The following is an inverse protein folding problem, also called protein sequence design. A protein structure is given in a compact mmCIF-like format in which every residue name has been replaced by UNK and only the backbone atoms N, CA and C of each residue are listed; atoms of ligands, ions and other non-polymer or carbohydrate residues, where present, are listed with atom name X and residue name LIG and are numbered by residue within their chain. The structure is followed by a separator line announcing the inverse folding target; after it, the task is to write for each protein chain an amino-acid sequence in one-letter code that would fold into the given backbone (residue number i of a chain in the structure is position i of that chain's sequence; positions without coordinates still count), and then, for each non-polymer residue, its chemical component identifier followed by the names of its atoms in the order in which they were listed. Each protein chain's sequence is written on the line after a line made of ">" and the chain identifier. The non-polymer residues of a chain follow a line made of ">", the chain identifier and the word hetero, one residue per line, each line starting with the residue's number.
data_IF_584589810226
#
_entry.id   IF_584589810226
#
_cell.length_a   1.000
_cell.length_b   1.000
_cell.length_c   1.000
_cell.angle_alpha   90.00
_cell.angle_beta   90.00
_cell.angle_gamma   90.00
#
_symmetry.space_group_name_H-M   'P 1'
#
loop_
_entity.id
_entity.type
_entity.pdbx_description
1 polymer ?
#
# COMPACT_ATOMS: atom_id res chain seq x y z
N UNK A 1 2.35 16.65 2.78
CA UNK A 1 1.88 15.29 3.13
C UNK A 1 3.47 14.89 2.87
N UNK A 2 3.38 13.83 4.31
CA UNK A 2 4.70 13.49 4.59
C UNK A 2 5.05 11.75 4.24
N UNK A 3 5.84 11.51 3.20
CA UNK A 3 5.42 10.06 3.21
C UNK A 3 7.04 9.45 3.22
N UNK A 4 7.11 8.17 3.07
CA UNK A 4 7.89 7.10 3.45
C UNK A 4 8.23 6.35 2.85
N UNK A 5 8.97 5.57 1.57
CA UNK A 5 9.26 5.03 0.27
C UNK A 5 10.07 3.45 1.56
N UNK A 6 9.39 1.93 1.23
CA UNK A 6 10.54 0.98 1.81
C UNK A 6 10.33 0.39 0.56
N UNK A 7 11.68 -0.22 -0.47
CA UNK A 7 11.78 -1.17 -1.49
C UNK A 7 13.38 -1.95 -1.19
N UNK A 8 12.91 -2.48 -1.62
CA UNK A 8 14.96 -3.55 -1.47
C UNK A 8 15.52 -3.20 -3.13
N UNK A 9 14.45 -2.42 -3.85
CA UNK A 9 15.58 -2.18 -5.21
C UNK A 9 15.86 -0.50 -4.74
N UNK A 10 16.16 0.05 -4.79
CA UNK A 10 17.53 1.70 -4.53
C UNK A 10 17.07 2.24 -5.64
N UNK A 11 17.01 1.09 -6.72
CA UNK A 11 16.51 2.30 -8.43
C UNK A 11 15.38 2.65 -8.04
N UNK A 12 14.26 1.62 -7.48
CA UNK A 12 12.34 2.09 -7.70
C UNK A 12 12.53 3.18 -6.38
N UNK A 13 13.28 2.66 -5.32
CA UNK A 13 13.03 3.58 -4.26
C UNK A 13 13.45 5.13 -4.75
N UNK A 14 14.97 5.44 -5.48
CA UNK A 14 15.00 6.81 -5.98
C UNK A 14 13.80 7.26 -6.96
N UNK A 15 13.44 6.23 -7.91
CA UNK A 15 12.34 6.69 -9.34
C UNK A 15 11.60 7.26 -8.42
N UNK A 16 10.48 6.57 -7.15
CA UNK A 16 9.69 6.62 -6.75
C UNK A 16 9.79 8.16 -5.99
N UNK A 17 10.69 8.71 -5.66
CA UNK A 17 11.21 9.41 -4.72
C UNK A 17 11.24 10.51 -5.63
N UNK A 18 11.96 10.40 -6.80
CA UNK A 18 11.92 11.65 -7.92
C UNK A 18 10.38 12.22 -8.50
N UNK A 19 9.67 10.98 -8.93
CA UNK A 19 8.15 11.13 -9.19
C UNK A 19 7.29 11.90 -8.27
N UNK A 20 7.46 11.51 -7.13
CA UNK A 20 6.59 11.66 -6.24
C UNK A 20 6.80 12.84 -5.56
N UNK A 21 8.25 13.69 -5.25
CA UNK A 21 8.61 15.01 -4.79
C UNK A 21 8.20 15.83 -6.41
N UNK A 22 8.11 15.60 -7.31
CA UNK A 22 7.45 16.44 -8.19
C UNK A 22 6.37 16.95 -7.86
N UNK A 23 5.60 16.52 -6.96
CA UNK A 23 3.81 16.95 -6.72
C UNK A 23 4.71 17.77 -5.42
N UNK A 24 4.06 19.48 -5.47
CA UNK A 24 4.64 20.03 -4.50
C UNK A 24 4.24 19.65 -3.38
N UNK A 25 2.75 18.94 -2.82
CA UNK A 25 2.56 18.59 -1.71
C UNK A 25 2.89 17.15 -0.97
N UNK A 26 3.92 16.63 -2.04
CA UNK A 26 4.67 15.36 -0.97
C UNK A 26 5.97 15.32 -1.04
N UNK A 27 6.33 15.44 0.40
CA UNK A 27 7.37 15.42 0.67
C UNK A 27 8.30 13.96 1.36
N UNK A 28 9.48 13.37 0.74
CA UNK A 28 9.76 11.90 0.76
C UNK A 28 10.59 12.27 2.37
N UNK A 29 10.56 11.90 3.58
CA UNK A 29 11.05 12.00 4.48
C UNK A 29 12.42 11.02 4.91
N UNK A 30 12.22 9.82 3.68
CA UNK A 30 13.15 8.92 4.17
C UNK A 30 13.30 7.93 3.10
N UNK A 31 13.72 6.86 3.01
CA UNK A 31 13.84 5.40 2.13
C UNK A 31 14.48 4.30 3.34
N UNK A 32 14.06 3.12 2.90
CA UNK A 32 14.31 2.20 3.20
C UNK A 32 14.34 0.94 2.53
N UNK A 33 14.95 -0.13 3.26
CA UNK A 33 15.14 -0.85 2.05
C UNK A 33 14.41 -2.54 2.37
N UNK A 34 14.20 -3.04 3.56
CA UNK A 34 13.53 -3.90 4.10
C UNK A 34 12.46 -3.61 5.45
N UNK A 35 11.64 -4.48 6.24
CA UNK A 35 10.85 -4.45 6.52
C UNK A 35 11.29 -4.27 8.19
N UNK A 36 12.35 -4.46 8.53
CA UNK A 36 12.78 -3.48 9.66
C UNK A 36 13.28 -2.18 9.58
N UNK A 37 13.79 -1.91 8.21
CA UNK A 37 13.69 0.04 8.26
C UNK A 37 12.60 0.13 8.34
N UNK A 38 11.70 -0.55 7.57
CA UNK A 38 10.05 0.72 7.56
C UNK A 38 9.60 0.47 8.86
N UNK A 39 9.86 -0.41 9.65
CA UNK A 39 9.68 -0.26 11.40
C UNK A 39 10.22 1.09 11.92
N UNK A 40 11.51 0.78 11.52
CA UNK A 40 11.94 2.18 12.84
C UNK A 40 11.98 3.33 12.20
N UNK A 41 11.71 3.16 10.82
CA UNK A 41 11.21 4.62 10.12
C UNK A 41 10.12 5.31 9.96
N UNK A 42 9.34 4.08 10.62
CA UNK A 42 7.31 4.74 11.07
C UNK A 42 7.61 4.84 12.54
N UNK A 43 8.11 4.39 13.47
CA UNK A 43 8.25 5.10 14.99
C UNK A 43 9.13 6.16 14.49
N UNK A 44 10.24 6.93 14.21
CA UNK A 44 10.87 7.70 13.86
C UNK A 44 10.16 8.63 13.66
N UNK A 45 9.77 8.90 12.67
CA UNK A 45 9.07 9.95 11.90
C UNK A 45 7.48 9.95 11.35
N UNK A 46 7.00 8.66 12.21
CA UNK A 46 5.71 8.73 12.17
C UNK A 46 5.13 9.55 10.54
N UNK A 47 4.99 9.02 9.37
CA UNK A 47 4.85 9.78 8.32
C UNK A 47 3.22 9.78 8.28
N UNK A 48 2.73 10.49 6.91
CA UNK A 48 1.46 10.68 6.70
C UNK A 48 1.19 8.68 6.14
N UNK A 49 1.53 8.73 5.18
CA UNK A 49 1.44 7.40 4.36
C UNK A 49 3.26 6.65 4.87
N UNK A 50 2.75 5.14 4.89
CA UNK A 50 4.02 4.33 3.96
C UNK A 50 4.07 4.20 2.82
N UNK A 51 4.36 3.59 1.80
CA UNK A 51 4.58 3.23 0.91
C UNK A 51 5.80 2.10 0.52
N UNK A 52 5.36 1.01 0.87
CA UNK A 52 6.38 -0.14 1.08
C UNK A 52 5.90 -1.52 0.08
N UNK A 53 7.15 -1.62 -0.59
CA UNK A 53 7.10 -3.24 -1.63
C UNK A 53 7.09 -4.49 -0.61
N UNK A 54 6.12 -5.52 -0.82
CA UNK A 54 5.82 -6.92 -0.07
C UNK A 54 6.78 -7.46 -0.22
N UNK A 55 7.69 -7.67 -1.18
CA UNK A 55 8.42 -8.60 -1.82
C UNK A 55 10.17 -8.14 -1.17
N UNK A 56 10.41 -8.19 -0.20
CA UNK A 56 11.82 -7.87 0.55
C UNK A 56 12.68 -9.16 1.31
N UNK A 57 13.90 -8.65 0.95
CA UNK A 57 14.90 -9.71 1.83
C UNK A 57 14.56 -9.57 3.14
N UNK A 58 14.42 -10.70 3.90
CA UNK A 58 14.42 -10.45 5.51
C UNK A 58 13.24 -10.51 5.55
N UNK A 59 12.61 -9.45 6.31
CA UNK A 59 11.16 -9.30 6.89
C UNK A 59 10.59 -8.75 5.61
N UNK A 60 9.39 -9.36 5.27
CA UNK A 60 8.80 -8.49 4.03
C UNK A 60 7.70 -7.40 4.67
N UNK A 61 7.21 -6.47 3.40
CA UNK A 61 6.22 -5.80 3.57
C UNK A 61 5.03 -6.02 4.13
N UNK A 62 4.64 -7.26 4.39
CA UNK A 62 3.15 -7.49 4.81
C UNK A 62 3.47 -8.03 6.66
N UNK A 63 4.52 -8.66 6.83
CA UNK A 63 4.95 -8.66 8.05
C UNK A 63 4.79 -7.66 8.67
N UNK A 64 5.98 -6.49 8.39
CA UNK A 64 6.43 -5.37 8.58
C UNK A 64 5.21 -4.65 8.67
N UNK A 65 4.18 -4.37 7.80
CA UNK A 65 2.95 -4.18 8.26
C UNK A 65 2.19 -4.13 8.95
N UNK A 66 2.19 -5.66 9.50
CA UNK A 66 1.36 -6.46 10.42
C UNK A 66 1.85 -5.68 12.27
N UNK A 67 3.04 -5.68 11.99
CA UNK A 67 4.14 -5.10 13.38
C UNK A 67 3.67 -3.32 13.68
N UNK A 68 3.56 -2.48 12.55
CA UNK A 68 3.51 -1.21 12.60
C UNK A 68 2.29 -0.83 12.77
N UNK A 69 1.28 -1.75 12.52
CA UNK A 69 -0.64 -1.42 12.60
C UNK A 69 -0.82 -2.02 13.79
N UNK A 70 0.15 -2.93 14.56
CA UNK A 70 -0.35 -3.16 16.07
C UNK A 70 0.43 -2.35 17.11
N UNK A 71 1.37 -1.89 16.50
CA UNK A 71 1.97 -0.45 17.08
C UNK A 71 0.97 0.83 16.83
N UNK A 72 1.09 1.40 15.89
CA UNK A 72 0.36 2.35 14.69
C UNK A 72 -1.30 1.71 14.41
N UNK A 73 -2.24 1.83 15.09
CA UNK A 73 -3.32 1.29 14.52
C UNK A 73 -4.00 2.21 13.62
N UNK A 74 -3.75 3.65 13.56
CA UNK A 74 -3.88 4.60 12.10
C UNK A 74 -2.54 4.70 11.34
N UNK A 75 -1.80 3.64 11.30
CA UNK A 75 -0.89 3.70 10.14
C UNK A 75 -1.54 3.23 8.96
N UNK A 76 -1.36 4.78 7.97
CA UNK A 76 -1.58 4.42 6.30
C UNK A 76 -0.35 3.79 5.64
N UNK A 77 -0.97 2.61 5.12
CA UNK A 77 -0.06 1.68 4.57
C UNK A 77 -0.58 1.34 3.20
N UNK A 78 0.39 1.80 1.90
CA UNK A 78 -0.11 1.53 0.84
C UNK A 78 0.96 0.71 0.14
N UNK A 79 0.60 -0.40 -0.07
CA UNK A 79 1.36 -1.42 -0.65
C UNK A 79 1.69 -1.62 -2.08
N UNK A 80 2.96 -1.76 -2.27
CA UNK A 80 3.46 -2.03 -3.95
C UNK A 80 3.74 -3.06 -4.03
N UNK A 81 3.54 -3.67 -5.31
CA UNK A 81 4.14 -5.42 -5.48
C UNK A 81 4.15 -5.29 -7.18
N UNK A 82 5.14 -6.41 -7.42
CA UNK A 82 5.38 -6.42 -9.02
C UNK A 82 4.16 -7.54 -9.67
N UNK A 83 3.59 -8.31 -8.50
CA UNK A 83 2.21 -9.18 -9.16
C UNK A 83 1.64 -9.08 -8.25
N UNK A 84 0.28 -9.13 -8.99
CA UNK A 84 -1.13 -9.46 -8.40
C UNK A 84 -1.29 -11.45 -7.94
N UNK A 85 -0.28 -11.02 -6.70
CA UNK A 85 -0.67 -12.78 -5.96
C UNK A 85 -1.87 -13.01 -5.12
N UNK A 86 -2.43 -13.54 -5.64
CA UNK A 86 -3.41 -13.60 -4.58
C UNK A 86 -3.75 -13.97 -3.33
N UNK A 87 -2.60 -15.04 -2.33
CA UNK A 87 -2.06 -15.06 -1.32
C UNK A 87 -1.99 -13.82 -0.65
N UNK A 88 -1.16 -13.07 -1.40
CA UNK A 88 -1.09 -11.70 -0.59
C UNK A 88 -1.56 -10.43 -1.04
N UNK A 89 -2.43 -10.38 -1.72
CA UNK A 89 -3.94 -9.75 -1.43
C UNK A 89 -4.57 -10.22 -0.60
N UNK A 90 -4.91 -11.29 -0.41
CA UNK A 90 -5.90 -11.55 0.95
C UNK A 90 -4.69 -11.41 2.14
N UNK A 91 -3.60 -11.40 2.56
CA UNK A 91 -2.94 -11.30 3.40
C UNK A 91 -2.88 -9.91 3.65
N UNK A 92 -2.74 -8.84 2.60
CA UNK A 92 -2.66 -7.47 2.47
C UNK A 92 -3.71 -6.82 3.22
N UNK A 93 -4.97 -7.58 2.77
CA UNK A 93 -6.30 -6.69 3.47
C UNK A 93 -6.87 -7.34 4.80
N UNK A 94 -6.15 -8.37 5.45
CA UNK A 94 -6.84 -9.17 6.69
C UNK A 94 -5.47 -8.23 7.57
N UNK A 95 -4.37 -7.66 7.17
CA UNK A 95 -3.65 -6.84 7.84
C UNK A 95 -3.63 -5.56 7.99
N UNK A 96 -4.56 -5.01 7.59
CA UNK A 96 -5.16 -3.69 7.68
C UNK A 96 -4.51 -2.70 6.84
N UNK A 97 -4.21 -3.10 5.93
CA UNK A 97 -2.91 -1.92 4.67
C UNK A 97 -4.21 -1.11 4.05
N UNK A 98 -3.85 -0.56 3.95
CA UNK A 98 -5.35 1.34 3.03
C UNK A 98 -4.64 0.91 1.71
N UNK A 99 -4.01 -0.22 0.79
CA UNK A 99 -3.87 -0.07 0.04
C UNK A 99 -2.82 -0.84 -1.05
N UNK A 100 -2.74 -1.37 -1.84
CA UNK A 100 -2.56 -2.38 -2.92
C UNK A 100 -2.43 -2.33 -4.15
N UNK A 101 -1.27 -1.84 -4.88
CA UNK A 101 -1.16 -1.70 -6.37
C UNK A 101 0.00 -2.06 -7.08
N UNK A 102 0.06 -1.72 -8.33
CA UNK A 102 1.38 -2.88 -8.73
C UNK A 102 2.26 -1.65 -9.15
N UNK A 103 3.21 -2.10 -9.08
CA UNK A 103 4.80 -1.36 -9.22
C UNK A 103 4.82 -0.78 -10.46
N UNK A 104 4.31 -0.82 -11.31
CA UNK A 104 4.40 -0.33 -12.72
C UNK A 104 3.00 0.87 -13.13
N UNK A 105 2.47 0.70 -12.35
CA UNK A 105 1.40 1.65 -12.73
C UNK A 105 1.95 3.07 -11.71
N UNK A 106 3.48 3.86 -12.18
CA UNK A 106 3.99 5.20 -11.60
C UNK A 106 2.78 5.76 -11.57
N UNK A 107 1.83 6.35 -12.66
CA UNK A 107 1.46 7.86 -12.25
C UNK A 107 0.06 7.69 -11.64
N UNK A 108 -0.32 6.22 -11.14
CA UNK A 108 -1.23 6.18 -10.37
C UNK A 108 -0.97 6.48 -8.50
N UNK A 109 0.36 6.31 -8.98
CA UNK A 109 0.96 6.43 -6.98
C UNK A 109 0.68 7.43 -6.19
N UNK A 110 0.57 8.56 -6.89
CA UNK A 110 0.48 9.29 -6.29
C UNK A 110 -1.27 10.39 -6.09
N UNK A 111 -1.89 9.27 -6.68
CA UNK A 111 -3.28 9.81 -6.59
C UNK A 111 -3.67 8.39 -5.47
N UNK A 112 -3.00 7.19 -5.61
CA UNK A 112 -3.52 6.05 -4.29
C UNK A 112 -2.85 7.16 -2.78
N UNK A 113 -1.79 7.91 -3.20
CA UNK A 113 -1.21 8.34 -1.80
C UNK A 113 -1.86 9.41 -1.31
N UNK A 114 -2.38 10.10 -1.95
CA UNK A 114 -3.43 10.76 -1.85
C UNK A 114 -4.76 10.48 -0.94
N UNK A 115 -5.58 9.66 -1.94
CA UNK A 115 -6.60 8.82 -1.49
C UNK A 115 -6.17 8.21 -0.21
N UNK A 116 -5.50 7.32 0.09
CA UNK A 116 -5.37 6.85 1.25
C UNK A 116 -5.27 8.09 2.70
N UNK A 117 -3.84 8.93 2.43
CA UNK A 117 -4.24 10.09 3.22
C UNK A 117 -5.48 10.59 3.36
N UNK A 118 -6.41 10.86 2.41
CA UNK A 118 -7.43 10.54 2.65
C UNK A 118 -9.31 10.07 3.76
N UNK A 119 -7.92 8.93 4.44
CA UNK A 119 -8.79 8.10 4.68
C UNK A 119 -9.37 6.99 4.14
N UNK A 120 -8.87 7.01 2.43
CA UNK A 120 -9.75 5.68 1.59
C UNK A 120 -9.07 4.69 1.28
N UNK A 121 -9.56 3.21 1.26
CA UNK A 121 -8.31 2.28 1.13
C UNK A 121 -8.48 2.35 -0.76
N UNK A 122 -7.33 1.77 -1.10
CA UNK A 122 -7.41 1.67 -2.56
C UNK A 122 -6.92 0.66 -3.05
N UNK A 123 -7.37 0.43 -4.10
CA UNK A 123 -6.60 -0.97 -4.63
C UNK A 123 -7.10 -0.92 -6.31
N UNK A 124 -5.51 -1.55 -7.00
CA UNK A 124 -5.45 -0.97 -7.89
C UNK A 124 -6.29 -1.91 -9.32
N UNK A 125 -6.62 -1.79 -10.24
CA UNK A 125 -7.84 -2.14 -10.65
C UNK A 125 -7.57 -3.98 -11.28
N UNK A 126 -6.82 -4.01 -11.88
CA UNK A 126 -5.63 -5.62 -11.42
C UNK A 126 -6.34 -6.39 -10.29
N UNK A 127 -6.41 -5.42 -8.89
CA UNK A 127 -6.51 -5.92 -7.54
C UNK A 127 -8.09 -6.31 -7.95
N UNK A 128 -8.79 -5.19 -7.49
CA UNK A 128 -9.81 -5.13 -8.04
C UNK A 128 -10.92 -6.10 -8.30
N UNK A 129 -10.31 -6.30 -9.45
CA UNK A 129 -10.80 -7.76 -10.41
C UNK A 129 -11.19 -8.88 -9.85
N UNK A 130 -9.84 -9.27 -9.03
CA UNK A 130 -9.32 -10.32 -8.35
C UNK A 130 -10.36 -10.34 -6.87
N UNK A 131 -10.87 -9.38 -6.07
CA UNK A 131 -11.54 -9.25 -4.68
C UNK A 131 -12.35 -10.36 -4.88
N UNK A 132 -13.59 -9.87 -5.72
CA UNK A 132 -14.69 -10.85 -5.65
C UNK A 132 -14.35 -12.17 -5.43
N UNK A 133 -13.77 -12.75 -6.61
CA UNK A 133 -13.35 -13.86 -6.16
C UNK A 133 -12.92 -15.07 -4.89
N UNK A 134 -12.00 -13.93 -4.61
CA UNK A 134 -10.86 -14.31 -3.35
C UNK A 134 -11.81 -13.96 -2.70
N UNK A 135 -13.05 -13.25 -1.98
CA UNK A 135 -13.77 -13.29 -1.32
C UNK A 135 -14.91 -14.54 -0.81
N UNK A 136 -14.96 -14.53 -2.20
CA UNK A 136 -15.98 -16.06 -2.45
C UNK A 136 -15.35 -17.80 -2.17
N UNK A 137 -13.96 -17.66 -2.51
CA UNK A 137 -13.66 -18.60 -1.99
C UNK A 137 -12.82 -18.78 -0.57
N UNK A 138 -12.99 -17.36 -0.03
CA UNK A 138 -12.64 -17.36 1.45
C UNK A 138 -14.06 -16.81 2.13
N UNK A 139 -15.05 -17.66 2.38
CA UNK A 139 -16.27 -17.36 2.70
C UNK A 139 -16.48 -16.83 3.79
N UNK A 140 -15.50 -17.82 4.78
CA UNK A 140 -15.18 -17.30 6.37
C UNK A 140 -14.20 -16.20 6.50
N UNK A 141 -14.16 -16.10 5.41
CA UNK A 141 -12.68 -14.67 5.79
C UNK A 141 -13.54 -13.02 6.36
N UNK A 142 -13.50 -13.06 7.59
CA UNK A 142 -14.11 -12.04 8.71
C UNK A 142 -12.84 -10.97 8.10
N UNK A 143 -13.63 -9.78 7.82
CA UNK A 143 -12.56 -8.57 8.04
C UNK A 143 -13.57 -7.43 7.99
N UNK A 144 -13.36 -6.56 8.91
CA UNK A 144 -13.86 -5.46 8.91
C UNK A 144 -14.17 -5.05 7.66
N UNK A 145 -15.65 -3.93 7.75
CA UNK A 145 -16.33 -3.53 7.11
C UNK A 145 -15.41 -2.54 6.01
N UNK A 146 -15.03 -2.53 5.22
CA UNK A 146 -14.31 -1.83 3.94
C UNK A 146 -14.38 -0.93 3.50
N UNK A 147 -14.10 0.28 3.69
CA UNK A 147 -14.81 1.28 2.72
C UNK A 147 -14.31 1.22 1.52
N UNK A 148 -14.09 0.09 0.89
CA UNK A 148 -13.03 0.16 -0.76
C UNK A 148 -13.45 1.20 -1.32
N UNK A 149 -12.06 1.68 -1.34
CA UNK A 149 -12.11 3.30 -2.03
C UNK A 149 -12.58 3.11 -3.90
N UNK A 150 -13.81 3.59 -4.12
CA UNK A 150 -14.26 3.72 -5.18
C UNK A 150 -13.15 4.99 -6.18
N UNK A 151 -12.32 4.95 -6.16
CA UNK A 151 -11.14 6.26 -6.95
C UNK A 151 -11.19 5.00 -8.20
N UNK A 152 -10.51 3.54 -8.03
CA UNK A 152 -10.52 2.81 -8.41
C UNK A 152 -11.68 1.69 -9.03
N UNK A 153 -12.62 2.20 -8.69
CA UNK A 153 -14.11 1.21 -9.55
C UNK A 153 -14.69 1.79 -9.43
N UNK A 154 -14.69 3.53 -9.76
CA UNK A 154 -15.53 4.24 -10.46
C UNK A 154 -15.93 3.42 -12.03
N UNK A 155 -15.00 3.43 -12.84
CA UNK A 155 -15.38 2.83 -13.94
C UNK A 155 -15.50 1.49 -13.86
N UNK A 156 -15.32 0.78 -12.92
CA UNK A 156 -16.35 -0.67 -12.63
C UNK A 156 -17.45 -0.99 -12.12
N UNK A 157 -17.60 0.12 -11.20
CA UNK A 157 -18.97 0.55 -10.84
C UNK A 157 -19.96 1.34 -12.30
N UNK A 158 -19.30 1.51 -12.88
CA UNK A 158 -20.11 2.24 -14.06
C UNK A 158 -20.66 1.10 -14.57
N UNK A 159 -19.81 -0.20 -14.81
CA UNK A 159 -19.91 -1.44 -15.29
C UNK A 159 -21.79 -1.52 -14.69
N UNK A 160 -21.63 -1.59 -13.69
CA UNK A 160 -22.92 -2.23 -13.11
C UNK A 160 -23.90 -1.48 -13.66
#
# INVERSE_FOLDING_TARGET
>A
MNIIIVDDDAFVSASLKIILESYSDITVLATGANGHDAISLYDTYIPDVLLMDIRMEGMDGLTASKEIITGHPDAKILLLTTFADDDYIIKAIRTGAKGYILKQDFETVASAITAVHNGQTVFGNEIMNKIPTLLQAEDRFDYPSYNLCLLYTSDAADDL
#
